data_IF_228463608334
#
_entry.id   IF_228463608334
#
_cell.length_a   1.000
_cell.length_b   1.000
_cell.length_c   1.000
_cell.angle_alpha   90.00
_cell.angle_beta   90.00
_cell.angle_gamma   90.00
#
_symmetry.space_group_name_H-M   'P 1'
#
loop_
_entity.id
_entity.type
_entity.pdbx_description
1 polymer ?
#
# COMPACT_ATOMS: atom_id res chain seq x y z
N UNK A 1 -1.97 13.14 -14.63
CA UNK A 1 -1.17 11.21 -15.59
C UNK A 1 -2.44 10.72 -16.32
N UNK A 2 -2.60 10.00 -17.54
CA UNK A 2 -4.06 9.31 -17.92
C UNK A 2 -3.67 7.86 -17.66
N UNK A 3 -4.78 6.90 -17.57
CA UNK A 3 -4.86 5.87 -17.50
C UNK A 3 -5.48 5.04 -18.92
N UNK A 4 -4.57 4.38 -19.82
CA UNK A 4 -4.63 4.83 -21.26
C UNK A 4 -5.76 2.98 -21.10
N UNK A 5 -4.47 1.98 -20.47
CA UNK A 5 -5.17 0.57 -20.70
C UNK A 5 -6.60 0.86 -19.74
N UNK A 6 -7.36 1.74 -19.24
CA UNK A 6 -8.75 1.24 -18.38
C UNK A 6 -10.40 2.15 -19.61
N UNK A 7 -11.06 1.14 -18.98
CA UNK A 7 -12.57 1.27 -19.57
C UNK A 7 -13.30 1.67 -18.83
N UNK A 8 -14.04 2.77 -18.56
CA UNK A 8 -13.69 4.12 -19.43
C UNK A 8 -12.54 4.60 -18.89
N UNK A 9 -11.66 5.46 -19.38
CA UNK A 9 -10.47 5.48 -19.86
C UNK A 9 -10.34 7.17 -18.47
N UNK A 10 -9.46 7.00 -17.38
CA UNK A 10 -9.54 8.11 -16.60
C UNK A 10 -8.32 8.64 -16.33
N UNK A 11 -8.39 9.88 -15.74
CA UNK A 11 -7.32 10.84 -14.91
C UNK A 11 -6.85 10.29 -13.74
N UNK A 12 -5.58 10.55 -13.37
CA UNK A 12 -4.46 10.59 -12.50
C UNK A 12 -4.25 12.05 -11.79
N UNK A 13 -4.82 12.17 -10.70
CA UNK A 13 -4.21 13.92 -9.77
C UNK A 13 -3.21 13.42 -8.64
N UNK A 14 -2.66 14.55 -8.61
CA UNK A 14 -1.83 14.74 -8.11
C UNK A 14 -2.02 15.77 -6.49
N UNK A 15 -1.26 15.81 -6.20
CA UNK A 15 -1.37 17.02 -5.39
C UNK A 15 -1.53 18.40 -5.98
N UNK A 16 -1.00 18.72 -6.76
CA UNK A 16 -1.06 19.69 -7.75
C UNK A 16 -2.34 19.96 -8.50
N UNK A 17 -3.09 19.11 -8.58
CA UNK A 17 -5.00 18.75 -8.66
C UNK A 17 -5.38 18.89 -7.73
N UNK A 18 -5.62 18.92 -7.12
CA UNK A 18 -6.24 18.82 -5.36
C UNK A 18 -7.52 19.86 -5.47
N UNK A 19 -7.41 21.10 -6.25
CA UNK A 19 -8.52 21.52 -6.32
C UNK A 19 -9.34 21.00 -7.42
N UNK A 20 -9.23 20.83 -7.92
CA UNK A 20 -9.64 19.85 -9.49
C UNK A 20 -10.25 18.85 -9.09
N UNK A 21 -9.70 17.80 -8.51
CA UNK A 21 -10.05 16.65 -7.95
C UNK A 21 -11.38 16.73 -6.97
N UNK A 22 -11.14 17.24 -5.74
CA UNK A 22 -12.49 17.57 -5.37
C UNK A 22 -13.32 18.97 -5.45
N UNK A 23 -12.90 19.36 -6.52
CA UNK A 23 -14.49 20.31 -7.52
C UNK A 23 -15.80 19.65 -7.72
N UNK A 24 -16.86 20.61 -7.48
CA UNK A 24 -18.33 19.55 -7.87
C UNK A 24 -18.73 19.26 -8.86
N UNK A 25 -17.65 20.00 -9.85
CA UNK A 25 -18.23 19.00 -11.91
C UNK A 25 -17.52 17.69 -11.74
N UNK A 26 -16.36 16.55 -10.52
CA UNK A 26 -15.74 16.16 -10.23
C UNK A 26 -16.71 14.56 -9.29
N UNK A 27 -17.59 15.23 -9.08
CA UNK A 27 -18.27 14.35 -7.20
C UNK A 27 -18.07 12.95 -8.34
N UNK A 28 -18.04 12.29 -9.38
CA UNK A 28 -18.77 11.08 -10.03
C UNK A 28 -17.39 10.41 -10.79
N UNK A 29 -15.89 11.73 -10.04
CA UNK A 29 -14.49 11.03 -10.44
C UNK A 29 -14.53 10.94 -12.63
N UNK A 30 -15.63 11.44 -13.64
CA UNK A 30 -15.52 11.77 -14.27
C UNK A 30 -14.53 12.57 -15.34
N UNK A 31 -13.57 13.23 -14.75
CA UNK A 31 -12.27 13.57 -14.92
C UNK A 31 -11.53 13.14 -14.25
N UNK A 32 -11.18 13.05 -12.86
CA UNK A 32 -10.14 12.52 -12.05
C UNK A 32 -10.97 11.85 -11.27
N UNK A 33 -10.36 9.98 -10.98
CA UNK A 33 -11.00 9.04 -11.04
C UNK A 33 -10.15 8.71 -10.07
N UNK A 34 -8.96 8.94 -9.95
CA UNK A 34 -7.74 8.73 -8.61
C UNK A 34 -6.63 9.96 -8.39
N UNK A 35 -6.44 10.44 -7.00
CA UNK A 35 -5.79 11.19 -6.77
C UNK A 35 -4.04 10.13 -5.52
N UNK A 36 -3.33 10.53 -6.44
CA UNK A 36 -2.16 9.92 -5.65
C UNK A 36 -1.43 10.71 -4.50
N UNK A 37 -1.38 10.03 -3.22
CA UNK A 37 -0.93 11.21 -2.75
C UNK A 37 0.61 11.02 -1.97
N UNK A 38 1.17 11.28 -1.56
CA UNK A 38 2.71 11.01 -0.63
C UNK A 38 1.65 10.86 0.71
N UNK A 39 1.83 9.97 1.78
CA UNK A 39 1.96 9.93 2.80
C UNK A 39 2.02 11.28 3.70
N UNK A 40 3.66 11.58 3.78
CA UNK A 40 4.57 12.54 4.33
C UNK A 40 4.14 13.82 3.67
N UNK A 41 4.05 14.51 2.77
CA UNK A 41 3.26 15.37 2.23
C UNK A 41 1.71 16.12 2.67
N UNK A 42 1.45 14.51 2.93
CA UNK A 42 -0.14 14.87 3.28
C UNK A 42 -0.41 14.95 5.21
N UNK A 43 0.73 15.39 5.59
CA UNK A 43 0.36 14.96 7.05
C UNK A 43 -0.31 16.01 7.99
N UNK A 44 -0.69 17.07 7.19
CA UNK A 44 -1.64 17.82 7.74
C UNK A 44 -1.91 18.88 6.55
N UNK A 45 -3.66 19.70 6.96
CA UNK A 45 -4.42 20.45 6.03
C UNK A 45 -5.15 19.83 5.45
N UNK A 46 -4.77 18.68 4.77
CA UNK A 46 -5.50 18.46 3.43
C UNK A 46 -6.55 17.78 3.83
N UNK A 47 -8.01 18.04 3.35
CA UNK A 47 -9.21 17.61 2.88
C UNK A 47 -9.13 16.79 1.60
N UNK A 48 -9.65 15.08 1.68
CA UNK A 48 -10.56 14.91 0.07
C UNK A 48 -11.78 14.69 0.45
N UNK A 49 -12.20 15.54 -0.90
CA UNK A 49 -14.03 15.55 -0.68
C UNK A 49 -14.35 13.82 -1.87
N UNK A 50 -15.43 13.86 -1.25
CA UNK A 50 -16.69 12.51 -2.29
C UNK A 50 -15.49 11.47 -2.50
N UNK A 51 -14.72 11.06 -1.62
CA UNK A 51 -14.16 9.98 -1.80
C UNK A 51 -14.87 8.85 -1.22
N UNK A 52 -14.97 7.97 -1.82
CA UNK A 52 -15.48 6.25 -1.64
C UNK A 52 -14.73 5.41 -0.86
N UNK A 53 -13.49 5.58 -1.53
CA UNK A 53 -12.09 4.66 -1.05
C UNK A 53 -10.99 4.90 -1.06
N UNK A 54 -10.37 4.79 -0.32
CA UNK A 54 -8.95 5.32 0.57
C UNK A 54 -8.07 3.74 0.38
N UNK A 55 -6.80 4.09 -0.15
CA UNK A 55 -5.74 3.01 -0.45
C UNK A 55 -4.55 2.88 0.50
N UNK A 56 -4.27 2.41 1.80
CA UNK A 56 -3.28 3.18 2.33
C UNK A 56 -2.34 1.83 1.83
N UNK A 57 -1.04 2.32 1.06
CA UNK A 57 0.17 1.55 0.21
C UNK A 57 1.08 1.30 1.38
N UNK A 58 1.09 2.45 1.70
CA UNK A 58 2.20 2.51 3.18
C UNK A 58 1.32 2.69 4.77
N UNK A 59 1.87 1.45 5.07
CA UNK A 59 1.10 0.60 6.30
C UNK A 59 1.74 1.77 7.24
N UNK A 60 0.46 2.77 8.29
CA UNK A 60 1.11 3.48 9.39
C UNK A 60 1.67 2.78 10.57
N UNK A 61 2.81 3.34 10.66
CA UNK A 61 3.62 2.84 11.91
C UNK A 61 2.60 3.26 13.45
N UNK A 62 1.98 4.11 13.33
CA UNK A 62 0.90 3.63 14.62
C UNK A 62 -0.37 3.91 14.40
N UNK A 63 -1.26 4.35 15.35
CA UNK A 63 -2.46 4.32 15.31
C UNK A 63 -3.35 5.54 15.02
N UNK A 64 -2.75 6.74 15.67
CA UNK A 64 -2.84 7.97 15.62
C UNK A 64 -2.27 8.56 14.10
N UNK A 65 -1.54 7.88 13.33
CA UNK A 65 -1.03 8.22 12.19
C UNK A 65 -2.22 7.56 11.21
N UNK A 66 -3.34 6.34 11.65
CA UNK A 66 -4.02 5.60 10.50
C UNK A 66 -5.51 6.41 10.69
N UNK A 67 -5.44 6.98 11.91
CA UNK A 67 -6.72 7.80 12.16
C UNK A 67 -6.19 8.52 11.21
N UNK A 68 -5.10 9.62 11.79
CA UNK A 68 -5.34 10.98 11.16
C UNK A 68 -5.32 11.11 9.50
N UNK A 69 -4.67 10.05 8.78
CA UNK A 69 -4.91 10.12 7.40
C UNK A 69 -6.37 9.32 6.65
N UNK A 70 -7.35 8.19 7.90
CA UNK A 70 -8.13 8.21 7.49
C UNK A 70 -9.23 9.23 7.43
N UNK A 71 -8.78 10.08 8.36
CA UNK A 71 -9.69 11.39 9.03
C UNK A 71 -9.67 12.55 7.82
N UNK A 72 -8.75 12.53 6.67
CA UNK A 72 -8.84 12.96 5.55
C UNK A 72 -10.06 13.33 4.43
N UNK A 73 -10.17 11.55 4.60
CA UNK A 73 -11.65 11.70 3.94
C UNK A 73 -12.71 11.19 4.59
N UNK A 74 -12.89 11.63 5.92
CA UNK A 74 -14.41 11.38 6.63
C UNK A 74 -14.36 12.81 6.93
N UNK A 75 -13.67 13.94 7.08
CA UNK A 75 -14.14 15.24 7.25
C UNK A 75 -16.23 15.28 7.40
N UNK A 76 -16.02 16.27 7.83
CA UNK A 76 -17.76 16.82 8.36
C UNK A 76 -17.92 17.72 6.98
N UNK A 77 -19.15 17.03 6.59
CA UNK A 77 -19.48 17.65 5.35
C UNK A 77 -18.79 17.04 3.85
N UNK A 78 -17.74 16.41 4.06
CA UNK A 78 -16.92 16.07 2.85
C UNK A 78 -17.33 15.92 1.82
N UNK A 79 -18.81 14.63 2.46
CA UNK A 79 -19.46 13.75 0.76
C UNK A 79 -20.80 14.92 1.02
N UNK A 80 -21.01 15.93 1.17
CA UNK A 80 -22.40 16.64 1.21
C UNK A 80 -22.91 16.40 -0.46
N UNK A 81 -22.25 16.33 -1.54
CA UNK A 81 -22.53 16.34 -3.20
C UNK A 81 -23.15 15.15 -3.40
N UNK A 82 -22.67 14.00 -2.59
CA UNK A 82 -22.80 12.40 -3.13
C UNK A 82 -24.68 11.83 -2.31
N UNK A 83 -25.20 11.29 -2.89
CA UNK A 83 -26.29 10.34 -2.13
C UNK A 83 -26.26 10.01 -0.59
N UNK A 84 -27.15 9.82 0.48
CA UNK A 84 -26.87 9.20 1.62
C UNK A 84 -26.25 7.79 1.61
N UNK A 85 -26.50 7.23 1.04
CA UNK A 85 -26.64 5.46 0.66
C UNK A 85 -24.79 5.85 -0.23
N UNK A 86 -24.38 6.58 -0.80
CA UNK A 86 -22.75 6.66 -0.86
C UNK A 86 -21.79 7.34 -0.55
N UNK A 87 -22.28 7.82 0.85
CA UNK A 87 -21.76 8.48 1.96
C UNK A 87 -20.83 7.90 2.85
N UNK A 88 -20.07 6.70 2.27
CA UNK A 88 -19.33 6.10 2.56
C UNK A 88 -18.46 6.02 2.47
N UNK A 89 -17.03 5.75 3.23
CA UNK A 89 -15.27 5.34 2.79
C UNK A 89 -15.14 4.25 3.32
N UNK A 90 -14.68 3.89 2.36
CA UNK A 90 -14.10 2.30 2.38
C UNK A 90 -12.77 2.43 2.44
N UNK A 91 -11.85 2.46 3.56
CA UNK A 91 -10.41 2.13 3.60
C UNK A 91 -9.45 1.04 3.67
N UNK A 92 -8.55 0.51 2.78
CA UNK A 92 -8.36 -0.81 2.60
C UNK A 92 -6.63 -0.14 3.24
N UNK A 93 -6.02 -1.20 4.09
CA UNK A 93 -4.61 -1.39 4.22
C UNK A 93 -3.83 -2.34 3.53
N UNK A 94 -2.94 -2.66 2.13
CA UNK A 94 -2.07 -3.39 1.75
C UNK A 94 -0.88 -3.24 2.51
N UNK A 95 -0.76 -4.81 2.77
CA UNK A 95 0.90 -5.34 3.99
C UNK A 95 1.09 -6.33 2.58
N UNK A 96 2.40 -5.98 2.67
CA UNK A 96 3.54 -6.93 1.72
C UNK A 96 3.88 -8.44 3.06
N UNK A 97 3.31 -9.75 2.54
CA UNK A 97 3.88 -10.82 3.64
C UNK A 97 5.15 -11.36 2.28
N UNK A 98 5.85 -12.17 3.70
CA UNK A 98 6.77 -13.10 3.23
C UNK A 98 6.45 -14.00 2.31
N UNK A 99 7.03 -14.37 1.25
CA UNK A 99 6.76 -15.68 0.44
C UNK A 99 6.96 -16.70 1.51
N UNK A 100 5.75 -18.09 1.04
CA UNK A 100 5.77 -18.83 2.17
C UNK A 100 7.32 -19.97 2.07
N UNK A 101 8.10 -19.57 1.19
CA UNK A 101 9.82 -20.44 1.90
C UNK A 101 10.36 -19.63 3.23
N UNK A 102 10.00 -18.72 2.98
CA UNK A 102 10.58 -17.27 3.79
C UNK A 102 10.21 -17.10 4.96
N UNK A 103 8.98 -18.27 5.50
CA UNK A 103 8.29 -17.92 6.50
C UNK A 103 8.46 -18.73 7.83
N UNK A 104 9.88 -19.51 7.47
CA UNK A 104 10.48 -20.38 8.66
C UNK A 104 12.01 -19.51 9.33
N UNK A 105 12.17 -19.54 10.89
CA UNK A 105 12.83 -18.74 10.88
C UNK A 105 14.70 -19.04 10.35
N UNK A 106 14.63 -20.72 9.88
CA UNK A 106 15.98 -21.09 9.65
C UNK A 106 15.99 -20.13 7.63
N UNK A 107 15.18 -20.28 7.24
CA UNK A 107 15.03 -19.56 5.80
C UNK A 107 15.64 -18.38 5.78
N UNK A 108 15.10 -17.57 7.14
CA UNK A 108 15.05 -16.05 7.19
C UNK A 108 16.89 -15.99 7.32
N UNK A 109 17.05 -16.70 8.59
CA UNK A 109 18.81 -17.36 8.58
C UNK A 109 19.04 -17.17 7.25
N UNK A 110 19.16 -18.52 6.64
CA UNK A 110 19.61 -18.59 5.41
C UNK A 110 19.65 -17.22 4.19
N UNK A 111 18.65 -16.67 3.89
CA UNK A 111 18.21 -15.37 3.13
C UNK A 111 19.38 -14.19 3.67
N UNK A 112 19.69 -14.41 5.46
CA UNK A 112 20.51 -13.05 5.76
C UNK A 112 21.60 -13.52 5.74
N UNK A 113 22.11 -14.61 5.30
CA UNK A 113 23.80 -15.18 5.93
C UNK A 113 24.21 -14.76 3.94
N UNK A 114 23.09 -14.97 3.24
CA UNK A 114 23.76 -14.96 1.45
C UNK A 114 23.57 -13.32 1.20
N UNK A 115 22.64 -12.65 1.66
CA UNK A 115 22.82 -11.07 1.58
C UNK A 115 24.34 -10.68 1.51
N UNK A 116 25.20 -10.92 2.42
CA UNK A 116 26.67 -10.38 2.26
C UNK A 116 27.62 -11.04 0.76
N UNK A 117 26.92 -11.66 0.10
CA UNK A 117 27.69 -12.59 -0.86
C UNK A 117 27.01 -12.50 -2.25
N UNK A 118 25.96 -11.77 -2.28
CA UNK A 118 24.93 -11.36 -3.24
C UNK A 118 24.11 -10.54 -3.19
N UNK A 119 23.58 -9.83 -4.90
CA UNK A 119 22.68 -8.69 -4.51
C UNK A 119 21.22 -9.39 -5.90
N UNK A 120 19.88 -8.84 -5.09
CA UNK A 120 19.05 -9.19 -5.76
C UNK A 120 18.08 -10.48 -5.97
N UNK A 121 17.90 -11.41 -7.06
CA UNK A 121 17.77 -12.66 -7.23
C UNK A 121 18.25 -13.70 -7.01
N UNK A 122 19.86 -13.20 -7.22
CA UNK A 122 20.93 -14.27 -7.07
C UNK A 122 20.82 -14.51 -5.49
N UNK A 123 21.01 -13.52 -4.91
CA UNK A 123 20.46 -13.93 -3.11
C UNK A 123 19.35 -14.81 -2.96
N UNK A 124 17.96 -14.76 -3.19
CA UNK A 124 17.01 -15.70 -3.10
C UNK A 124 17.30 -16.81 -3.66
N UNK A 125 17.76 -17.00 -4.61
CA UNK A 125 18.28 -18.28 -5.14
C UNK A 125 19.09 -19.22 -4.36
N UNK A 126 20.36 -18.29 -3.88
CA UNK A 126 21.35 -18.89 -2.80
C UNK A 126 21.08 -18.98 -1.57
N UNK A 127 20.48 -18.55 -1.32
CA UNK A 127 19.32 -18.77 0.13
C UNK A 127 18.34 -20.08 0.02
N UNK A 128 17.77 -20.31 -1.19
CA UNK A 128 16.85 -21.33 -1.33
C UNK A 128 17.83 -22.59 -0.97
N UNK A 129 19.04 -22.42 -1.73
CA UNK A 129 20.05 -23.69 -2.05
C UNK A 129 20.52 -23.66 -0.67
N UNK A 130 21.09 -23.18 0.29
CA UNK A 130 21.25 -23.27 1.47
C UNK A 130 20.39 -23.76 2.77
N UNK A 131 19.59 -23.68 2.52
CA UNK A 131 17.71 -23.44 2.85
C UNK A 131 17.81 -25.57 2.64
N UNK A 132 17.79 -25.73 1.49
CA UNK A 132 17.79 -26.99 1.32
C UNK A 132 18.99 -28.12 1.59
N UNK A 133 20.37 -27.25 2.20
CA UNK A 133 21.29 -27.97 2.10
C UNK A 133 21.31 -28.64 3.98
N UNK A 134 20.60 -27.36 4.79
CA UNK A 134 20.10 -27.93 5.61
C UNK A 134 19.15 -28.63 6.01
N UNK A 135 18.27 -28.63 5.28
CA UNK A 135 17.31 -29.82 5.45
C UNK A 135 17.57 -31.42 4.71
N UNK A 136 18.70 -31.42 4.20
CA UNK A 136 19.54 -32.43 3.72
C UNK A 136 20.38 -33.02 4.83
N UNK A 137 21.21 -32.21 5.42
CA UNK A 137 21.52 -32.23 6.51
C UNK A 137 20.69 -32.78 7.91
N UNK A 138 19.49 -32.74 7.74
CA UNK A 138 18.42 -33.11 8.73
C UNK A 138 18.13 -31.80 9.53
N UNK A 139 18.54 -30.73 9.65
CA UNK A 139 18.43 -29.52 10.37
C UNK A 139 16.65 -29.01 9.46
N UNK A 140 16.08 -28.86 10.61
CA UNK A 140 14.98 -28.34 9.93
C UNK A 140 14.63 -27.16 10.93
N UNK A 141 15.24 -26.79 12.37
CA UNK A 141 14.65 -25.96 12.82
C UNK A 141 16.37 -24.75 13.38
N UNK A 142 16.12 -23.60 13.81
CA UNK A 142 16.97 -22.87 14.06
C UNK A 142 17.76 -23.84 15.83
N UNK A 143 17.02 -24.63 16.21
CA UNK A 143 17.28 -24.79 17.49
C UNK A 143 18.21 -26.01 17.49
N UNK A 144 18.48 -26.58 16.30
CA UNK A 144 19.28 -28.08 15.79
C UNK A 144 20.46 -27.40 15.10
N UNK A 145 20.93 -26.40 14.80
CA UNK A 145 22.01 -25.68 14.23
C UNK A 145 22.95 -25.15 15.73
#
# INVERSE_FOLDING_TARGET
MRAPNSAPPFRVATMEELSEFNHVSNLRGTEYRVLVADSVQCSEGVSFLSVRRTFLVDVPASHSQFVQQCGRAIRMYSHRGLPAEEQVVTTRVYTAVLPKWLRSPLACLALRAQKQHAAGGETEKRARLLLARFKRAGIASLDEL
#
